data_IF_518135165517
#
_entry.id   IF_518135165517
#
_cell.length_a   1.000
_cell.length_b   1.000
_cell.length_c   1.000
_cell.angle_alpha   90.00
_cell.angle_beta   90.00
_cell.angle_gamma   90.00
#
_symmetry.space_group_name_H-M   'P 1'
#
loop_
_entity.id
_entity.type
_entity.pdbx_description
1 polymer ?
#
# COMPACT_ATOMS: atom_id res chain seq x y z
N UNK A 1 -20.56 7.58 -5.19
CA UNK A 1 -21.45 6.09 -5.09
C UNK A 1 -20.97 5.99 -3.48
N UNK A 2 -22.40 5.55 -2.82
CA UNK A 2 -22.29 4.89 -1.23
C UNK A 2 -21.60 4.12 -1.13
N UNK A 3 -20.07 4.56 -0.58
CA UNK A 3 -19.46 3.35 -0.20
C UNK A 3 -20.58 2.82 0.68
N UNK A 4 -20.44 1.40 0.59
CA UNK A 4 -21.53 0.72 1.45
C UNK A 4 -20.56 0.32 2.40
N UNK A 5 -21.06 0.94 3.58
CA UNK A 5 -20.57 0.78 5.02
C UNK A 5 -21.38 -0.23 5.58
N UNK A 6 -21.62 -1.20 4.82
CA UNK A 6 -21.50 -2.45 5.58
C UNK A 6 -20.57 -3.20 6.41
N UNK A 7 -21.45 -4.34 7.70
CA UNK A 7 -20.48 -4.58 8.16
C UNK A 7 -19.75 -5.95 7.89
N UNK A 8 -20.12 -6.21 6.42
CA UNK A 8 -18.70 -7.21 5.74
C UNK A 8 -17.77 -6.52 4.93
N UNK A 9 -17.76 -4.94 4.77
CA UNK A 9 -16.76 -4.36 4.56
C UNK A 9 -15.82 -4.16 5.23
N UNK A 10 -16.43 -3.99 7.06
CA UNK A 10 -15.85 -3.63 8.09
C UNK A 10 -14.99 -4.79 8.60
N UNK A 11 -15.86 -5.91 8.42
CA UNK A 11 -14.90 -7.01 8.84
C UNK A 11 -14.24 -7.40 7.91
N UNK A 12 -14.28 -6.92 6.38
CA UNK A 12 -13.06 -7.00 5.71
C UNK A 12 -12.06 -6.45 5.99
N UNK A 13 -11.72 -5.04 6.36
CA UNK A 13 -10.55 -4.27 6.58
C UNK A 13 -10.10 -4.87 8.23
N UNK A 14 -10.52 -5.28 9.08
CA UNK A 14 -10.61 -5.83 9.79
C UNK A 14 -9.66 -7.20 9.94
N UNK A 15 -10.04 -8.22 8.95
CA UNK A 15 -8.84 -8.73 8.79
C UNK A 15 -8.12 -9.01 7.73
N UNK A 16 -8.15 -7.29 7.60
CA UNK A 16 -6.48 -7.48 6.27
C UNK A 16 -5.73 -6.63 7.78
N UNK A 17 -6.35 -5.81 8.03
CA UNK A 17 -5.84 -5.17 9.50
C UNK A 17 -4.78 -6.51 10.50
N UNK A 18 -5.56 -7.52 10.95
CA UNK A 18 -4.93 -8.47 11.32
C UNK A 18 -3.60 -9.20 10.32
N UNK A 19 -4.28 -9.41 9.24
CA UNK A 19 -2.96 -9.84 8.39
C UNK A 19 -1.58 -8.91 8.32
N UNK A 20 -1.75 -8.23 7.89
CA UNK A 20 -0.78 -6.65 7.83
C UNK A 20 -0.29 -6.62 9.19
N UNK A 21 -0.83 -6.85 10.46
CA UNK A 21 -0.30 -6.92 11.95
C UNK A 21 0.79 -8.32 11.82
N UNK A 22 0.30 -9.56 11.46
CA UNK A 22 0.72 -10.82 11.55
C UNK A 22 2.26 -10.74 10.46
N UNK A 23 1.90 -10.61 9.13
CA UNK A 23 3.34 -10.00 8.48
C UNK A 23 4.35 -8.59 8.92
N UNK A 24 4.12 -7.76 10.10
CA UNK A 24 4.67 -6.82 10.62
C UNK A 24 5.33 -7.93 11.96
N UNK A 25 4.74 -9.10 12.39
CA UNK A 25 5.61 -9.57 13.63
C UNK A 25 6.25 -10.55 13.03
N UNK A 26 5.89 -11.30 11.85
CA UNK A 26 6.79 -12.48 11.37
C UNK A 26 8.50 -11.73 11.43
N UNK A 27 8.67 -10.35 10.00
CA UNK A 27 9.38 -9.67 9.47
C UNK A 27 10.38 -9.58 10.59
N UNK A 28 9.33 -8.92 11.74
CA UNK A 28 9.98 -8.60 13.13
C UNK A 28 11.02 -9.37 13.62
N UNK A 29 10.08 -10.68 13.85
CA UNK A 29 10.79 -11.73 14.56
C UNK A 29 12.07 -12.30 13.39
N UNK A 30 11.89 -12.40 12.50
CA UNK A 30 12.89 -13.23 11.49
C UNK A 30 14.12 -12.04 11.63
N UNK A 31 14.05 -10.81 11.87
CA UNK A 31 15.21 -9.43 12.04
C UNK A 31 16.01 -10.19 13.29
N UNK A 32 15.43 -10.69 14.28
CA UNK A 32 15.71 -10.56 15.96
C UNK A 32 16.42 -12.17 15.98
N UNK A 33 15.77 -13.02 15.22
CA UNK A 33 16.58 -14.25 15.32
C UNK A 33 17.78 -14.09 14.57
N UNK A 34 18.06 -12.78 13.32
CA UNK A 34 19.33 -13.19 12.33
C UNK A 34 20.35 -11.60 12.95
N UNK A 35 20.08 -11.56 13.80
CA UNK A 35 20.56 -9.91 14.00
C UNK A 35 21.93 -9.25 13.99
N UNK A 36 22.45 -9.23 13.02
CA UNK A 36 23.61 -7.96 12.69
C UNK A 36 23.38 -7.13 11.19
N UNK A 37 22.56 -7.95 10.53
CA UNK A 37 22.78 -7.76 9.03
C UNK A 37 21.48 -7.80 8.37
N UNK A 38 20.03 -6.95 8.88
CA UNK A 38 19.30 -7.14 8.46
C UNK A 38 18.50 -5.79 8.95
N UNK A 39 19.31 -4.92 9.39
CA UNK A 39 18.66 -3.63 10.34
C UNK A 39 18.00 -2.11 9.59
N UNK A 40 18.23 -1.78 8.23
CA UNK A 40 17.14 -1.31 6.98
C UNK A 40 16.29 -1.79 6.81
N UNK A 41 16.25 -2.79 6.03
CA UNK A 41 15.25 -3.31 4.94
C UNK A 41 13.88 -3.69 5.54
N UNK A 42 14.36 -4.58 7.13
CA UNK A 42 13.72 -5.10 8.12
C UNK A 42 12.49 -4.05 8.66
N UNK A 43 13.27 -3.07 9.03
CA UNK A 43 12.57 -1.77 9.79
C UNK A 43 11.38 -1.22 8.78
N UNK A 44 12.23 -0.89 7.45
CA UNK A 44 11.00 -0.43 6.50
C UNK A 44 10.00 -1.16 6.22
N UNK A 45 10.28 -2.38 5.75
CA UNK A 45 8.66 -3.24 5.60
C UNK A 45 8.19 -3.42 7.18
N UNK A 46 8.93 -3.85 8.45
CA UNK A 46 8.08 -3.66 9.45
C UNK A 46 7.01 -2.52 9.10
N UNK A 47 7.80 -1.68 9.13
CA UNK A 47 7.07 0.00 9.82
C UNK A 47 5.85 -0.28 9.02
N UNK A 48 5.79 -0.39 7.47
CA UNK A 48 5.21 -0.37 6.09
C UNK A 48 3.88 -1.04 6.55
N UNK A 49 4.24 -2.57 7.42
CA UNK A 49 2.72 -3.08 7.58
C UNK A 49 2.12 -2.90 8.79
N UNK A 50 3.38 -2.38 9.78
CA UNK A 50 2.60 -1.98 10.99
C UNK A 50 1.27 -0.86 10.52
N UNK A 51 2.04 -0.06 9.79
CA UNK A 51 1.23 1.89 9.76
C UNK A 51 0.16 0.88 8.91
N UNK A 52 0.37 0.04 8.03
CA UNK A 52 -0.69 -0.19 7.22
C UNK A 52 -1.93 -1.16 8.26
N UNK A 53 -1.92 -1.94 8.96
CA UNK A 53 -2.60 -2.51 9.62
C UNK A 53 -3.32 -1.03 10.88
N UNK A 54 -2.23 -0.48 11.73
CA UNK A 54 -3.12 0.24 12.16
C UNK A 54 -4.18 1.29 11.32
N UNK A 55 -3.90 1.74 10.29
CA UNK A 55 -4.65 2.79 9.43
C UNK A 55 -5.81 2.07 8.98
N UNK A 56 -5.76 0.71 8.66
CA UNK A 56 -7.17 0.29 8.56
C UNK A 56 -7.87 -0.26 9.67
N UNK A 57 -7.46 -0.42 10.80
CA UNK A 57 -7.87 -0.68 12.34
C UNK A 57 -8.88 0.29 12.30
N UNK A 58 -8.09 1.50 12.33
CA UNK A 58 -8.51 3.27 12.31
C UNK A 58 -9.95 3.43 10.97
N UNK A 59 -9.76 2.70 10.47
CA UNK A 59 -10.65 3.36 9.27
C UNK A 59 -12.01 2.32 9.57
N UNK A 60 -11.67 0.58 10.19
CA UNK A 60 -12.69 0.29 10.19
C UNK A 60 -13.58 0.90 11.46
N UNK A 61 -12.74 1.33 12.55
CA UNK A 61 -13.54 1.75 14.12
C UNK A 61 -14.31 3.09 13.25
N UNK A 62 -14.08 3.81 12.24
CA UNK A 62 -14.63 4.90 12.15
C UNK A 62 -16.16 4.91 11.46
N UNK A 63 -15.95 3.94 10.52
CA UNK A 63 -17.38 3.51 10.35
C UNK A 63 -18.52 2.95 11.05
N UNK A 64 -18.23 2.35 12.05
CA UNK A 64 -19.10 1.09 12.46
C UNK A 64 -19.38 1.16 14.18
N UNK A 65 -18.80 1.77 14.76
CA UNK A 65 -18.58 1.84 16.43
C UNK A 65 -19.25 2.67 16.97
N UNK A 66 -18.77 3.96 16.58
CA UNK A 66 -18.96 5.47 17.69
C UNK A 66 -19.58 6.07 16.72
N UNK A 67 -20.27 6.26 16.70
CA UNK A 67 -20.78 8.05 15.80
C UNK A 67 -20.79 9.28 16.95
N UNK A 68 -20.03 9.97 16.38
CA UNK A 68 -20.07 11.19 17.16
C UNK A 68 -18.23 11.46 17.08
N UNK A 69 -17.97 12.18 18.74
CA UNK A 69 -16.05 12.70 18.23
C UNK A 69 -15.25 11.84 17.91
N UNK A 70 -15.72 10.25 18.81
CA UNK A 70 -14.75 9.16 18.08
C UNK A 70 -14.38 8.76 16.81
N UNK A 71 -15.37 8.77 15.82
CA UNK A 71 -15.35 8.39 14.43
C UNK A 71 -14.55 9.86 13.69
N UNK A 72 -14.55 10.62 14.44
CA UNK A 72 -13.81 11.93 13.83
C UNK A 72 -12.60 11.54 14.30
N UNK A 73 -12.27 11.50 15.42
CA UNK A 73 -10.78 11.27 16.01
C UNK A 73 -10.12 10.08 14.74
N UNK A 74 -10.91 8.72 15.04
CA UNK A 74 -10.28 7.69 14.53
C UNK A 74 -10.10 7.91 12.74
N UNK A 75 -10.87 8.95 11.96
CA UNK A 75 -10.56 8.93 10.53
C UNK A 75 -9.00 9.52 10.49
N UNK A 76 -8.91 10.77 11.45
CA UNK A 76 -7.66 11.52 11.27
C UNK A 76 -6.78 10.74 12.36
N UNK A 77 -6.47 9.63 12.72
CA UNK A 77 -5.58 8.78 12.79
C UNK A 77 -5.51 7.70 12.05
N UNK A 78 -6.16 7.08 11.13
CA UNK A 78 -6.24 6.14 9.88
C UNK A 78 -5.27 7.21 8.92
N UNK A 79 -5.86 8.52 9.05
CA UNK A 79 -5.19 9.57 7.71
C UNK A 79 -3.52 9.68 8.02
N UNK A 80 -3.42 9.48 9.32
CA UNK A 80 -2.03 10.25 9.96
C UNK A 80 -1.52 8.55 9.75
N UNK A 81 -2.00 7.56 10.13
CA UNK A 81 -1.09 6.10 10.21
C UNK A 81 -1.10 5.99 8.69
N UNK A 82 -1.81 6.07 7.86
CA UNK A 82 -1.95 6.19 6.10
C UNK A 82 -0.47 6.54 5.56
N UNK A 83 -0.25 7.80 6.34
CA UNK A 83 1.22 9.12 5.86
C UNK A 83 1.80 8.17 6.44
N UNK A 84 2.10 7.50 7.27
CA UNK A 84 3.49 7.08 7.77
C UNK A 84 3.55 5.84 6.99
N UNK A 85 2.37 4.96 6.57
CA UNK A 85 2.88 3.84 5.84
C UNK A 85 2.94 4.06 4.54
N UNK A 86 2.80 4.91 3.63
CA UNK A 86 3.36 6.01 2.53
C UNK A 86 4.97 6.13 2.85
N UNK A 87 5.38 7.12 3.84
CA UNK A 87 6.58 7.16 4.12
C UNK A 87 7.75 6.02 4.06
N UNK A 88 7.09 4.58 4.87
CA UNK A 88 7.45 3.83 5.24
C UNK A 88 8.12 2.98 3.36
N UNK A 89 6.71 2.81 3.09
CA UNK A 89 7.14 2.62 1.23
C UNK A 89 7.94 3.19 0.65
N UNK A 90 7.86 4.73 0.77
CA UNK A 90 9.03 5.46 -0.05
C UNK A 90 10.88 4.56 0.58
N UNK A 91 11.24 4.59 1.61
CA UNK A 91 11.89 4.44 2.44
C UNK A 91 12.20 3.16 2.18
N UNK A 92 11.24 1.98 2.07
CA UNK A 92 11.78 0.77 1.58
C UNK A 92 11.82 0.27 0.30
N UNK A 93 11.22 1.11 -0.63
CA UNK A 93 11.61 1.21 -2.29
C UNK A 93 13.45 1.54 -2.19
N UNK A 94 13.80 2.51 -1.70
CA UNK A 94 14.95 2.30 -1.76
C UNK A 94 16.29 1.99 -1.46
N UNK A 95 15.72 0.93 -0.35
CA UNK A 95 16.60 0.06 0.34
C UNK A 95 16.56 -1.35 -0.79
N UNK A 96 15.46 -1.80 -1.67
CA UNK A 96 15.53 -2.69 -2.70
C UNK A 96 16.13 -1.99 -3.53
N UNK A 97 16.16 -0.82 -4.03
CA UNK A 97 17.04 -0.15 -4.93
C UNK A 97 18.18 -0.33 -4.86
N UNK A 98 19.22 -0.09 -3.82
CA UNK A 98 20.42 0.32 -3.29
C UNK A 98 20.18 -0.74 -1.92
N UNK A 99 20.93 -1.91 -2.54
CA UNK A 99 21.41 -3.03 -1.94
C UNK A 99 22.20 -3.30 -1.36
N UNK A 100 23.59 -2.96 -1.93
CA UNK A 100 25.17 -2.62 -1.51
C UNK A 100 24.71 -1.60 -0.04
N UNK A 101 25.24 -2.33 0.79
CA UNK A 101 25.21 -0.94 1.85
C UNK A 101 26.28 -0.33 2.43
N UNK A 102 27.56 -0.29 1.60
CA UNK A 102 28.33 0.65 1.31
C UNK A 102 28.32 1.97 0.71
N UNK A 103 27.06 1.91 -0.24
CA UNK A 103 26.86 3.05 -0.63
C UNK A 103 25.37 3.89 -0.14
N UNK A 104 25.84 4.08 0.78
CA UNK A 104 24.55 4.94 2.10
C UNK A 104 24.43 6.24 1.59
N UNK A 105 25.38 6.83 0.82
CA UNK A 105 25.08 8.38 0.02
C UNK A 105 23.89 8.06 -1.05
N UNK A 106 24.43 6.88 -1.95
CA UNK A 106 23.09 6.86 -2.75
C UNK A 106 21.89 6.34 -2.56
N UNK A 107 21.44 5.70 -1.23
CA UNK A 107 20.79 5.56 -0.37
C UNK A 107 19.97 6.56 -0.21
N UNK A 108 20.62 7.06 0.78
CA UNK A 108 20.19 8.50 0.81
C UNK A 108 19.21 9.20 -0.14
N UNK A 109 19.98 9.21 -1.02
CA UNK A 109 19.74 10.13 -2.42
C UNK A 109 18.27 9.72 -2.97
N UNK A 110 18.27 8.22 -3.04
CA UNK A 110 17.10 7.46 -3.83
C UNK A 110 15.82 7.89 -2.56
N UNK A 111 16.47 7.95 -1.61
CA UNK A 111 15.11 8.05 -0.50
C UNK A 111 14.36 9.44 -0.99
N UNK A 112 15.48 10.51 -0.30
CA UNK A 112 14.93 12.41 -1.29
C UNK A 112 14.22 12.17 -2.16
N UNK A 113 14.92 11.40 -3.21
CA UNK A 113 14.00 11.34 -4.65
C UNK A 113 12.52 10.80 -4.42
N UNK A 114 12.22 9.61 -3.57
CA UNK A 114 11.39 8.75 -3.79
C UNK A 114 10.43 9.50 -2.99
N UNK A 115 10.87 10.39 -1.30
CA UNK A 115 10.21 11.65 -1.05
C UNK A 115 9.64 12.76 -2.07
N UNK A 116 10.57 13.26 -2.73
CA UNK A 116 9.81 14.06 -3.90
C UNK A 116 8.83 13.64 -4.83
N UNK A 117 9.06 12.58 -5.70
CA UNK A 117 8.52 12.17 -6.13
C UNK A 117 6.95 11.88 -5.46
N UNK A 118 6.69 11.62 -4.24
CA UNK A 118 5.36 11.76 -3.38
C UNK A 118 5.33 12.39 -3.08
N UNK A 119 5.74 13.67 -2.88
CA UNK A 119 5.20 14.97 -2.71
C UNK A 119 5.04 15.72 -3.61
N UNK A 120 5.43 15.49 -5.08
CA UNK A 120 4.91 16.22 -6.06
C UNK A 120 3.60 15.84 -6.72
N UNK A 121 3.76 13.83 -6.70
CA UNK A 121 2.17 13.43 -6.84
C UNK A 121 0.99 14.03 -5.97
N UNK A 122 1.60 14.34 -4.62
CA UNK A 122 0.31 14.84 -4.00
C UNK A 122 0.06 15.90 -4.16
N UNK A 123 0.94 17.15 -4.64
CA UNK A 123 0.53 18.42 -4.82
C UNK A 123 -0.28 18.21 -6.10
N UNK A 124 0.19 17.85 -6.76
CA UNK A 124 -0.60 17.32 -8.32
C UNK A 124 -1.71 17.25 -7.99
N UNK A 125 -2.35 15.88 -7.37
CA UNK A 125 -3.22 15.40 -7.05
C UNK A 125 -4.50 16.53 -6.41
N UNK A 126 -4.02 17.33 -5.71
CA UNK A 126 -5.28 18.45 -5.34
C UNK A 126 -5.93 18.77 -6.77
N UNK A 127 -5.23 19.12 -8.25
CA UNK A 127 -5.86 19.67 -9.33
C UNK A 127 -6.89 18.64 -9.84
N UNK A 128 -6.80 17.25 -9.60
CA UNK A 128 -7.52 16.32 -9.56
C UNK A 128 -9.18 16.23 -8.90
N UNK A 129 -10.14 16.47 -9.38
CA UNK A 129 -11.15 16.65 -8.11
C UNK A 129 -12.16 15.31 -8.27
N UNK A 130 -11.79 14.75 -9.52
CA UNK A 130 -12.12 13.55 -9.76
C UNK A 130 -11.39 12.45 -9.25
N UNK A 131 -10.42 12.19 -8.21
CA UNK A 131 -9.72 11.46 -7.51
C UNK A 131 -9.67 11.17 -6.09
N UNK A 132 -10.62 10.79 -5.61
CA UNK A 132 -10.76 10.89 -3.99
C UNK A 132 -11.44 9.70 -3.47
N UNK A 133 -11.37 9.29 -2.19
CA UNK A 133 -11.82 7.84 -1.21
C UNK A 133 -12.75 8.76 -0.76
N UNK A 134 -13.74 7.88 0.05
CA UNK A 134 -14.96 8.10 1.12
C UNK A 134 -14.52 8.33 2.33
N UNK A 135 -13.22 8.56 3.08
CA UNK A 135 -12.96 8.81 4.52
C UNK A 135 -13.94 9.77 5.21
N UNK A 136 -14.63 9.61 5.77
CA UNK A 136 -15.80 10.37 6.42
C UNK A 136 -14.85 11.56 7.14
N UNK A 137 -15.18 12.50 7.36
CA UNK A 137 -14.41 13.18 8.61
C UNK A 137 -13.25 14.50 8.15
N UNK A 138 -12.65 13.90 6.76
CA UNK A 138 -11.25 14.71 6.04
C UNK A 138 -12.26 14.94 5.46
N UNK A 139 -11.48 16.87 5.30
CA UNK A 139 -11.54 17.62 3.81
C UNK A 139 -11.03 17.17 2.49
N UNK A 140 -11.61 17.51 1.63
CA UNK A 140 -11.20 17.03 0.17
C UNK A 140 -10.38 16.98 -0.14
N UNK A 141 -9.24 18.12 0.03
CA UNK A 141 -8.13 18.20 -0.34
C UNK A 141 -6.74 17.33 0.40
N UNK A 142 -7.39 17.09 1.70
CA UNK A 142 -6.43 16.25 2.60
C UNK A 142 -6.76 14.56 1.84
N UNK A 143 -7.72 14.37 1.37
CA UNK A 143 -7.79 12.66 1.03
C UNK A 143 -7.32 13.05 -0.17
N UNK A 144 -7.19 13.88 -1.40
CA UNK A 144 -6.60 14.09 -2.57
C UNK A 144 -4.86 13.80 -2.52
N UNK A 145 -4.65 14.48 -1.80
CA UNK A 145 -2.99 14.67 -0.87
C UNK A 145 -2.47 13.07 -0.55
N UNK A 146 -3.58 12.71 0.14
CA UNK A 146 -2.94 11.10 0.35
C UNK A 146 -2.83 10.55 -0.67
N UNK A 147 -4.13 10.52 -1.74
CA UNK A 147 -3.89 9.47 -2.74
C UNK A 147 -2.92 9.64 -3.64
N UNK A 148 -2.68 11.25 -3.64
CA UNK A 148 -1.27 11.26 -4.70
C UNK A 148 -0.19 10.94 -4.30
N UNK A 149 -0.17 10.98 -3.07
CA UNK A 149 1.17 10.61 -2.20
C UNK A 149 1.30 8.89 -2.35
N UNK A 150 0.26 8.23 -1.78
CA UNK A 150 0.29 6.99 -2.29
C UNK A 150 0.66 6.45 -3.46
N UNK A 151 0.27 7.14 -4.91
CA UNK A 151 0.29 7.24 -6.10
C UNK A 151 1.54 7.48 -6.38
N UNK A 152 2.32 7.93 -5.54
CA UNK A 152 4.26 8.63 -5.94
C UNK A 152 4.48 7.42 -4.99
N UNK A 153 4.62 7.43 -4.00
CA UNK A 153 5.38 6.23 -3.38
C UNK A 153 5.31 5.06 -4.16
N UNK A 154 4.08 4.39 -4.70
CA UNK A 154 3.82 3.18 -5.60
C UNK A 154 4.94 3.38 -6.86
N UNK A 155 4.62 4.61 -7.40
CA UNK A 155 5.64 4.79 -8.74
C UNK A 155 7.10 4.68 -8.44
N UNK A 156 7.75 5.28 -7.37
CA UNK A 156 8.80 5.38 -6.55
C UNK A 156 9.26 4.04 -6.41
N UNK A 157 8.28 2.79 -5.64
CA UNK A 157 8.56 1.52 -5.79
C UNK A 157 8.53 0.40 -6.76
N UNK A 158 7.79 1.25 -8.13
CA UNK A 158 7.78 0.31 -9.16
C UNK A 158 9.48 0.79 -9.94
N UNK A 159 9.71 2.02 -9.56
CA UNK A 159 11.09 2.33 -10.45
C UNK A 159 11.73 1.55 -9.68
N UNK A 160 12.11 1.49 -8.16
CA UNK A 160 12.96 0.74 -7.58
C UNK A 160 13.18 -0.49 -7.55
N UNK A 161 11.66 -1.29 -7.62
CA UNK A 161 11.98 -3.00 -7.95
C UNK A 161 11.97 -2.81 -9.45
N UNK A 162 11.94 -1.92 -10.46
CA UNK A 162 12.65 -2.22 -11.74
C UNK A 162 14.10 -2.02 -11.95
N UNK A 163 15.18 -1.25 -11.86
CA UNK A 163 16.48 -1.29 -11.04
C UNK A 163 16.95 -1.96 -10.80
N UNK A 164 16.34 -2.61 -9.81
CA UNK A 164 16.91 -4.27 -8.82
C UNK A 164 16.59 -5.45 -10.34
N UNK A 165 15.58 -5.51 -10.97
CA UNK A 165 15.16 -6.03 -11.55
C UNK A 165 16.55 -6.41 -12.72
N UNK A 166 17.12 -5.60 -13.04
CA UNK A 166 17.68 -5.05 -14.16
C UNK A 166 19.64 -4.96 -13.69
N UNK A 167 19.14 -4.72 -12.29
CA UNK A 167 20.95 -5.42 -11.66
C UNK A 167 21.29 -6.68 -11.73
N UNK A 168 22.13 -6.78 -12.49
CA UNK A 168 22.58 -8.34 -11.92
C UNK A 168 22.98 -8.81 -10.59
N UNK A 169 22.68 -8.30 -10.00
CA UNK A 169 23.01 -8.26 -8.08
C UNK A 169 21.54 -9.51 -7.86
N UNK A 170 22.22 -10.00 -6.39
CA UNK A 170 21.23 -11.13 -5.56
C UNK A 170 19.68 -10.09 -5.42
N UNK A 171 18.31 -10.52 -5.01
CA UNK A 171 17.38 -9.81 -4.51
C UNK A 171 16.58 -9.65 -5.88
N UNK A 172 16.86 -10.03 -7.18
CA UNK A 172 16.13 -10.31 -8.30
C UNK A 172 14.21 -10.43 -8.07
N UNK A 173 14.33 -11.84 -7.62
CA UNK A 173 13.15 -12.53 -7.25
C UNK A 173 12.15 -12.01 -6.74
N UNK A 174 12.56 -11.69 -5.60
CA UNK A 174 12.10 -10.66 -4.49
C UNK A 174 11.43 -9.03 -5.00
N UNK A 175 12.27 -8.55 -5.83
CA UNK A 175 11.84 -7.38 -6.31
C UNK A 175 10.70 -7.43 -7.44
N UNK A 176 11.07 -8.77 -8.40
CA UNK A 176 10.13 -9.07 -9.62
C UNK A 176 8.58 -9.26 -8.60
N UNK A 177 9.09 -10.34 -7.57
CA UNK A 177 7.37 -10.53 -6.73
C UNK A 177 7.05 -9.20 -6.40
N UNK A 178 7.87 -7.89 -5.52
CA UNK A 178 7.00 -6.55 -5.36
C UNK A 178 6.75 -5.44 -6.17
N UNK A 179 7.34 -5.60 -7.48
CA UNK A 179 6.63 -5.43 -9.02
C UNK A 179 5.60 -5.83 -9.33
N UNK A 180 5.43 -7.16 -9.18
CA UNK A 180 4.09 -7.62 -9.78
C UNK A 180 3.34 -6.99 -8.79
N UNK A 181 3.29 -7.13 -7.68
CA UNK A 181 2.35 -6.51 -6.92
C UNK A 181 2.00 -5.48 -7.00
N UNK A 182 2.91 -4.30 -6.96
CA UNK A 182 3.02 -3.02 -7.59
C UNK A 182 1.85 -2.76 -9.10
N UNK A 183 2.23 -3.40 -9.75
CA UNK A 183 1.82 -3.53 -11.19
C UNK A 183 -0.01 -3.98 -10.87
N UNK A 184 0.29 -5.22 -10.57
CA UNK A 184 -1.37 -5.47 -10.10
C UNK A 184 -2.20 -4.18 -9.44
N UNK A 185 -1.89 -3.57 -8.08
CA UNK A 185 -2.52 -2.59 -7.56
C UNK A 185 -2.47 -1.78 -8.33
N UNK A 186 -1.80 -0.81 -9.21
CA UNK A 186 -2.02 0.22 -10.15
C UNK A 186 -3.25 -0.20 -11.23
N UNK A 187 -3.00 -1.65 -11.82
CA UNK A 187 -3.76 -2.07 -13.16
C UNK A 187 -5.55 -2.13 -11.69
N UNK A 188 -5.56 -2.40 -11.02
CA UNK A 188 -6.51 -2.64 -9.94
C UNK A 188 -7.17 -1.46 -9.73
N UNK A 189 -6.37 -0.08 -9.56
CA UNK A 189 -6.78 1.24 -9.47
C UNK A 189 -7.43 1.62 -10.50
N UNK A 190 -6.43 1.57 -12.13
CA UNK A 190 -7.52 1.87 -12.91
C UNK A 190 -8.71 1.55 -13.57
N UNK A 191 -8.38 0.47 -13.15
CA UNK A 191 -9.71 -0.59 -13.54
C UNK A 191 -10.66 -0.28 -12.84
N UNK A 192 -10.90 0.05 -11.49
CA UNK A 192 -11.52 0.96 -10.63
C UNK A 192 -12.00 1.96 -10.72
N UNK A 193 -10.99 3.26 -11.49
CA UNK A 193 -11.08 4.46 -11.55
C UNK A 193 -12.55 4.84 -12.85
N UNK A 194 -12.20 3.49 -13.67
CA UNK A 194 -12.87 3.13 -14.86
C UNK A 194 -14.51 2.87 -14.78
N UNK A 195 -14.48 1.93 -13.83
CA UNK A 195 -15.41 1.38 -13.44
C UNK A 195 -16.03 1.78 -12.63
N UNK A 196 -15.44 3.19 -11.62
CA UNK A 196 -16.43 4.36 -10.90
C UNK A 196 -16.59 5.63 -12.02
N UNK A 197 -16.20 5.90 -13.21
CA UNK A 197 -16.73 6.81 -14.16
C UNK A 197 -17.81 6.35 -14.65
N UNK A 198 -17.97 4.57 -15.59
CA UNK A 198 -19.34 4.07 -15.74
C UNK A 198 -20.39 3.65 -14.94
N UNK A 199 -20.01 3.35 -13.18
CA UNK A 199 -21.00 2.60 -12.56
C UNK A 199 -21.65 3.80 -12.00
N UNK A 200 -20.73 5.05 -11.31
CA UNK A 200 -21.63 6.10 -11.25
C UNK A 200 -22.68 7.14 -11.97
N UNK A 201 -22.32 7.21 -13.17
CA UNK A 201 -23.39 8.01 -13.96
C UNK A 201 -24.39 7.56 -14.17
N UNK A 202 -24.75 6.39 -13.87
CA UNK A 202 -25.59 5.31 -14.38
C UNK A 202 -26.51 5.44 -13.00
N UNK A 203 -25.74 5.71 -11.16
CA UNK A 203 -26.72 5.74 -10.30
C UNK A 203 -27.27 7.09 -9.37
N UNK A 204 -27.09 7.89 -10.72
CA UNK A 204 -28.11 9.29 -10.81
C UNK A 204 -29.08 9.31 -12.03
N UNK A 205 -28.83 7.97 -12.88
CA UNK A 205 -29.96 7.82 -13.57
C UNK A 205 -30.89 6.44 -13.57
N UNK A 206 -32.45 6.61 -13.09
CA UNK A 206 -32.94 5.47 -12.89
C UNK A 206 -32.99 3.72 -13.75
N UNK A 207 -32.20 2.99 -13.51
CA UNK A 207 -32.43 1.90 -13.94
C UNK A 207 -31.36 1.74 -15.21
N UNK A 208 -30.24 1.59 -15.49
CA UNK A 208 -29.50 1.27 -16.94
C UNK A 208 -28.54 -0.54 -16.23
N UNK A 209 -28.98 -1.71 -17.25
CA UNK A 209 -28.19 -2.54 -17.19
C UNK A 209 -26.70 -3.00 -17.50
N UNK A 210 -26.24 -1.67 -17.60
CA UNK A 210 -25.12 -1.43 -17.80
C UNK A 210 -23.50 -1.47 -17.45
N UNK A 211 -23.62 -1.76 -15.91
CA UNK A 211 -22.70 -1.82 -15.64
C UNK A 211 -21.84 -3.05 -15.26
N UNK A 212 -20.72 -2.99 -16.32
CA UNK A 212 -20.17 -4.46 -16.35
C UNK A 212 -19.99 -5.64 -15.28
N UNK A 213 -20.06 -5.26 -13.85
CA UNK A 213 -20.15 -5.97 -12.75
C UNK A 213 -21.43 -6.50 -12.51
N UNK A 214 -22.17 -6.12 -12.57
CA UNK A 214 -23.40 -6.32 -12.49
C UNK A 214 -24.12 -5.56 -11.27
N UNK A 215 -25.49 -5.65 -10.54
CA UNK A 215 -25.82 -5.03 -9.37
C UNK A 215 -25.46 -5.84 -8.21
N UNK A 216 -25.22 -6.93 -8.18
CA UNK A 216 -24.89 -8.27 -7.15
C UNK A 216 -23.39 -8.10 -7.12
N UNK A 217 -22.23 -7.25 -7.57
CA UNK A 217 -20.87 -7.57 -7.54
C UNK A 217 -20.66 -6.72 -5.85
N UNK A 218 -20.17 -7.27 -5.07
CA UNK A 218 -19.48 -6.35 -3.75
C UNK A 218 -18.58 -5.77 -4.46
N UNK A 219 -18.52 -4.73 -4.59
CA UNK A 219 -17.44 -3.63 -4.76
C UNK A 219 -16.15 -3.33 -3.98
N UNK A 220 -16.84 -3.40 -2.45
CA UNK A 220 -16.16 -3.54 -1.37
C UNK A 220 -14.99 -4.47 -0.88
N UNK A 221 -15.57 -6.10 -1.21
CA UNK A 221 -15.40 -6.78 -1.25
C UNK A 221 -13.94 -7.33 -1.78
N UNK A 222 -14.28 -6.62 -3.46
CA UNK A 222 -13.14 -6.96 -4.07
C UNK A 222 -12.01 -6.27 -3.89
N UNK A 223 -12.25 -4.91 -3.44
CA UNK A 223 -11.50 -3.87 -2.82
C UNK A 223 -10.14 -4.86 -1.89
N UNK A 224 -10.71 -5.49 -0.48
CA UNK A 224 -10.12 -6.41 0.53
C UNK A 224 -9.70 -7.53 -0.34
N UNK A 225 -10.30 -7.85 -1.22
CA UNK A 225 -9.31 -9.55 -1.90
C UNK A 225 -7.97 -8.58 -2.77
N UNK A 226 -8.33 -7.68 -3.17
CA UNK A 226 -7.18 -6.97 -3.74
C UNK A 226 -6.11 -6.38 -2.80
N UNK A 227 -6.54 -5.65 -1.37
CA UNK A 227 -5.38 -5.85 -0.23
C UNK A 227 -4.54 -6.65 0.26
N UNK A 228 -5.89 -7.44 0.28
CA UNK A 228 -4.78 -9.23 0.76
C UNK A 228 -4.07 -9.94 0.04
N UNK A 229 -4.28 -9.85 -1.26
CA UNK A 229 -3.30 -10.02 -2.39
C UNK A 229 -2.29 -9.50 -2.42
N UNK A 230 -2.33 -7.84 -2.57
CA UNK A 230 -1.05 -7.06 -2.53
C UNK A 230 -0.15 -7.07 -1.25
N UNK A 231 -0.76 -7.71 -0.06
CA UNK A 231 0.21 -7.71 1.20
C UNK A 231 1.04 -8.74 1.28
N UNK A 232 0.38 -9.55 0.67
CA UNK A 232 0.98 -11.25 0.86
C UNK A 232 1.77 -10.93 -0.45
N UNK A 233 1.72 -10.51 -1.91
CA UNK A 233 2.88 -10.51 -2.68
C UNK A 233 3.67 -9.28 -1.91
N UNK A 234 3.63 -8.02 -1.31
CA UNK A 234 4.39 -7.43 -0.58
C UNK A 234 5.36 -8.04 0.68
N UNK A 235 4.99 -9.19 1.26
CA UNK A 235 5.63 -9.54 2.74
C UNK A 235 6.23 -10.44 1.48
N UNK A 236 5.64 -11.30 0.58
CA UNK A 236 6.77 -12.05 0.10
C UNK A 236 7.38 -11.43 -0.66
N UNK A 237 7.93 -10.55 -1.73
CA UNK A 237 9.22 -9.93 -1.84
C UNK A 237 9.95 -9.20 -0.94
N UNK A 238 9.13 -8.99 0.66
CA UNK A 238 10.31 -8.45 1.47
C UNK A 238 10.73 -9.90 2.16
N UNK A 239 10.16 -10.44 2.43
CA UNK A 239 10.98 -12.09 2.54
C UNK A 239 11.95 -12.01 1.93
N UNK A 240 11.95 -12.59 0.67
CA UNK A 240 12.92 -12.60 -0.85
C UNK A 240 14.10 -11.67 -1.17
N UNK A 241 13.60 -10.52 -0.60
CA UNK A 241 14.83 -9.73 -0.45
C UNK A 241 16.23 -9.70 0.79
N UNK A 242 14.56 -9.47 1.91
CA UNK A 242 15.78 -9.79 3.12
C UNK A 242 16.84 -11.71 2.95
N UNK A 243 16.20 -12.53 2.31
CA UNK A 243 17.08 -13.38 2.35
C UNK A 243 18.02 -13.02 1.24
N UNK A 244 17.50 -12.88 0.05
CA UNK A 244 18.78 -12.37 -0.95
C UNK A 244 20.19 -11.38 0.22
N UNK A 245 19.89 -10.68 1.14
CA UNK A 245 20.63 -10.02 1.38
C UNK A 245 21.88 -11.13 2.43
N UNK A 246 21.07 -11.84 3.06
CA UNK A 246 22.26 -13.59 3.64
C UNK A 246 22.81 -14.25 3.14
N UNK A 247 22.57 -14.33 1.50
CA UNK A 247 23.18 -15.10 0.73
C UNK A 247 22.62 -16.94 1.15
N UNK A 248 21.26 -16.23 1.67
CA UNK A 248 20.64 -17.59 1.45
C UNK A 248 20.35 -18.72 0.86
N UNK A 249 21.04 -19.00 -0.18
CA UNK A 249 21.16 -19.82 -1.45
C UNK A 249 19.35 -20.34 -1.68
N UNK A 250 19.02 -21.21 -0.85
CA UNK A 250 18.03 -22.01 -0.95
C UNK A 250 16.59 -21.33 -0.38
N UNK A 251 16.30 -19.78 -0.46
CA UNK A 251 15.35 -19.00 -0.18
C UNK A 251 15.31 -18.22 -1.27
N UNK A 252 16.25 -18.17 -1.97
CA UNK A 252 16.55 -16.93 -3.05
C UNK A 252 16.19 -17.71 -4.60
N UNK A 253 16.35 -18.91 -4.38
CA UNK A 253 16.61 -19.83 -5.54
C UNK A 253 14.92 -20.89 -5.95
N UNK A 254 14.40 -20.73 -4.98
CA UNK A 254 12.95 -21.38 -4.77
C UNK A 254 11.89 -20.62 -6.05
N UNK A 255 11.98 -20.98 -7.16
CA UNK A 255 10.98 -20.63 -8.56
C UNK A 255 9.97 -19.58 -8.09
#
# INVERSE_FOLDING_TARGET
>A
MFVDTSSSYNTALYVIAIECFLFFAVITQTKTEEAESLDLEARGFAAFFLFQSLALLFWAFSNELFPGPFSYYSAHLSAAFGICCIFSLSFTAASIAVFDRRKRALHRFIVILNYGITAVCSILAIDFPGVTYDLAYLPEPIKQCIIGAAIGSLLANTICCLIRCFEANKGRNGALISLLGSLFFIGTCIGWLYLNNVCVEETLSSLSPSCPLGKKFDHNFFWAIVLVVINVLGAEGALRIMAANHEYEDYVDIP
#
